data_IF_976433745188
#
_entry.id   IF_976433745188
#
_cell.length_a   1.000
_cell.length_b   1.000
_cell.length_c   1.000
_cell.angle_alpha   90.00
_cell.angle_beta   90.00
_cell.angle_gamma   90.00
#
_symmetry.space_group_name_H-M   'P 1'
#
loop_
_entity.id
_entity.type
_entity.pdbx_description
1 polymer ?
#
# COMPACT_ATOMS: atom_id res chain seq x y z
N UNK A 1 -10.71 -37.40 20.35
CA UNK A 1 -10.23 -36.84 19.67
C UNK A 1 -11.01 -35.57 19.78
N UNK A 2 -11.65 -35.25 19.68
CA UNK A 2 -11.89 -34.05 19.79
C UNK A 2 -10.68 -33.21 20.22
N UNK A 3 -10.14 -33.64 21.12
CA UNK A 3 -9.16 -32.37 21.23
C UNK A 3 -8.31 -31.82 20.37
N UNK A 4 -7.91 -32.89 19.38
CA UNK A 4 -7.01 -32.23 18.72
C UNK A 4 -7.61 -30.96 18.56
N UNK A 5 -8.69 -31.33 18.22
CA UNK A 5 -9.44 -29.81 17.31
C UNK A 5 -8.96 -28.66 18.27
N UNK A 6 -9.20 -28.15 19.29
CA UNK A 6 -8.72 -27.11 19.78
C UNK A 6 -7.16 -26.79 19.84
N UNK A 7 -6.03 -27.52 19.38
CA UNK A 7 -4.71 -26.92 19.35
C UNK A 7 -4.82 -26.72 17.53
N UNK A 8 -5.65 -27.06 17.06
CA UNK A 8 -5.35 -26.99 16.06
C UNK A 8 -5.84 -25.66 15.61
N UNK A 9 -7.11 -25.43 16.34
CA UNK A 9 -7.78 -24.43 15.98
C UNK A 9 -6.58 -23.36 16.67
N UNK A 10 -5.93 -23.54 17.69
CA UNK A 10 -4.61 -22.41 18.21
C UNK A 10 -3.70 -21.78 17.32
N UNK A 11 -3.49 -23.09 16.64
CA UNK A 11 -2.56 -22.74 15.70
C UNK A 11 -2.91 -22.07 14.21
N UNK A 12 -4.00 -22.47 14.14
CA UNK A 12 -4.97 -21.35 13.13
C UNK A 12 -5.11 -20.05 13.40
N UNK A 13 -5.40 -19.74 14.97
CA UNK A 13 -5.68 -18.41 15.16
C UNK A 13 -4.19 -17.70 15.14
N UNK A 14 -2.97 -18.62 15.21
CA UNK A 14 -1.76 -17.86 14.84
C UNK A 14 -1.47 -17.36 13.95
N UNK A 15 -2.09 -17.88 12.77
CA UNK A 15 -2.18 -17.91 11.24
C UNK A 15 -2.54 -17.00 10.65
N UNK A 16 -3.44 -16.29 11.81
CA UNK A 16 -4.24 -15.37 11.15
C UNK A 16 -4.34 -13.65 12.31
N UNK A 17 -4.17 -13.05 11.51
CA UNK A 17 -4.04 -11.69 11.98
C UNK A 17 -4.66 -10.23 11.90
N UNK A 18 -4.72 -9.19 12.20
CA UNK A 18 -5.41 -8.23 11.32
C UNK A 18 -3.83 -6.91 11.25
N UNK A 19 -4.37 -6.56 10.39
CA UNK A 19 -2.94 -5.16 10.22
C UNK A 19 -4.17 -4.55 9.24
N UNK A 20 -3.81 -3.19 8.98
CA UNK A 20 -4.55 -1.91 8.55
C UNK A 20 -4.25 -1.21 7.86
N UNK A 21 -4.84 -0.65 6.71
CA UNK A 21 -4.36 -0.33 5.53
C UNK A 21 -5.05 1.18 4.82
N UNK A 22 -4.80 2.15 4.41
CA UNK A 22 -5.21 3.35 3.82
C UNK A 22 -4.26 3.71 2.40
N UNK A 23 -5.37 3.82 1.71
CA UNK A 23 -4.98 4.43 0.39
C UNK A 23 -4.98 6.21 0.23
N UNK A 24 -3.88 6.88 0.07
CA UNK A 24 -4.53 8.50 0.15
C UNK A 24 -3.54 9.52 -0.81
N UNK A 25 -4.22 10.34 -1.62
CA UNK A 25 -3.39 10.76 -2.91
C UNK A 25 -3.72 12.49 -2.36
N UNK A 26 -3.03 12.56 -1.19
CA UNK A 26 -3.27 14.15 -0.29
C UNK A 26 -2.18 14.93 -0.74
N UNK A 27 -1.25 14.38 -1.42
CA UNK A 27 -0.12 15.45 -1.87
C UNK A 27 -0.45 15.90 -2.91
N UNK A 28 -1.69 15.29 -3.94
CA UNK A 28 -2.22 15.80 -5.35
C UNK A 28 -2.90 17.28 -5.00
N UNK A 29 -3.50 17.40 -3.76
CA UNK A 29 -4.01 18.35 -3.22
C UNK A 29 -3.77 19.89 -3.51
N UNK A 30 -1.81 19.86 -3.39
CA UNK A 30 -1.45 20.83 -2.99
C UNK A 30 -0.21 20.88 -4.66
N UNK A 31 -0.82 19.95 -5.74
CA UNK A 31 -0.19 20.19 -7.22
C UNK A 31 -0.97 19.86 -7.85
N UNK A 32 -2.55 19.91 -7.87
CA UNK A 32 -3.76 20.04 -8.78
C UNK A 32 -3.01 20.56 -10.23
N UNK A 33 -2.40 22.01 -10.21
CA UNK A 33 -1.77 22.45 -11.21
C UNK A 33 -1.01 21.54 -12.49
N UNK A 34 -0.12 20.25 -11.51
CA UNK A 34 0.38 19.39 -12.40
C UNK A 34 -0.30 18.26 -12.41
N UNK A 35 -1.47 18.33 -12.20
CA UNK A 35 -2.07 17.15 -12.37
C UNK A 35 -2.72 16.34 -14.15
N UNK A 36 -2.70 15.57 -14.12
CA UNK A 36 -3.14 15.08 -15.77
C UNK A 36 -4.54 15.69 -16.03
N UNK A 37 -4.78 16.31 -17.28
CA UNK A 37 -5.80 16.68 -17.23
C UNK A 37 -6.84 14.90 -17.23
N UNK A 38 -8.24 15.34 -16.50
CA UNK A 38 -9.36 14.30 -16.98
C UNK A 38 -9.19 13.50 -15.53
N UNK A 39 -7.91 13.95 -14.61
CA UNK A 39 -7.91 13.17 -13.39
C UNK A 39 -8.37 13.88 -12.27
N UNK A 40 -9.08 14.76 -12.16
CA UNK A 40 -9.36 15.56 -11.01
C UNK A 40 -10.48 14.80 -10.11
N UNK A 41 -11.53 14.32 -11.05
CA UNK A 41 -12.71 13.47 -10.85
C UNK A 41 -11.91 12.07 -9.67
N UNK A 42 -10.63 11.55 -9.65
CA UNK A 42 -10.24 10.76 -8.88
C UNK A 42 -9.40 11.40 -7.88
N UNK A 43 -9.30 12.44 -7.83
CA UNK A 43 -8.51 13.09 -6.92
C UNK A 43 -9.43 13.14 -5.23
N UNK A 44 -10.27 13.77 -5.69
CA UNK A 44 -12.26 13.87 -4.21
C UNK A 44 -11.30 14.91 -3.01
N UNK A 45 -11.02 13.83 -2.12
CA UNK A 45 -10.90 14.82 -1.40
C UNK A 45 -9.18 13.98 -0.43
N UNK A 46 -8.41 13.69 -1.41
CA UNK A 46 -7.20 12.59 -1.18
C UNK A 46 -7.24 11.71 -0.55
N UNK A 47 -8.32 11.02 -0.09
CA UNK A 47 -8.48 9.95 0.27
C UNK A 47 -9.34 8.88 -0.71
N UNK A 48 -8.52 7.72 -1.08
CA UNK A 48 -9.03 6.70 -2.18
C UNK A 48 -9.63 5.36 -1.04
N UNK A 49 -8.78 5.26 0.49
CA UNK A 49 -9.66 4.29 1.25
C UNK A 49 -8.73 4.79 2.85
N UNK A 50 -9.91 5.20 3.63
CA UNK A 50 -8.87 5.81 5.21
C UNK A 50 -9.02 4.41 5.71
N UNK A 51 -8.27 4.54 6.62
CA UNK A 51 -7.56 3.61 7.21
C UNK A 51 -8.32 2.24 7.42
N UNK A 52 -8.46 1.09 7.41
CA UNK A 52 -9.40 0.06 7.44
C UNK A 52 -8.62 -1.28 8.12
N UNK A 53 -9.07 -1.67 9.17
CA UNK A 53 -9.03 -2.91 9.59
C UNK A 53 -9.08 -4.25 8.51
N UNK A 54 -8.05 -4.97 8.41
CA UNK A 54 -7.69 -6.15 7.15
C UNK A 54 -7.57 -7.55 7.82
N UNK A 55 -8.13 -8.60 7.82
CA UNK A 55 -7.65 -9.92 8.50
C UNK A 55 -6.36 -9.91 7.26
N UNK A 56 -5.58 -10.63 7.55
CA UNK A 56 -4.20 -11.16 7.38
C UNK A 56 -3.60 -12.50 7.36
N UNK A 57 -3.44 -13.07 6.37
CA UNK A 57 -2.82 -14.30 6.88
C UNK A 57 -1.22 -14.49 7.10
N UNK A 58 -0.92 -15.48 8.10
CA UNK A 58 0.47 -15.65 8.43
C UNK A 58 1.37 -16.12 6.74
N UNK A 59 2.08 -15.22 6.31
CA UNK A 59 2.99 -15.23 4.86
C UNK A 59 2.65 -13.86 3.96
N UNK A 60 1.25 -13.20 3.81
CA UNK A 60 0.52 -12.40 3.36
C UNK A 60 1.86 -11.39 2.97
N UNK A 61 1.54 -10.67 1.95
CA UNK A 61 2.42 -9.47 2.38
C UNK A 61 1.81 -8.27 1.75
N UNK A 62 2.46 -7.07 1.70
CA UNK A 62 1.75 -5.98 1.62
C UNK A 62 0.76 -6.15 0.33
N UNK A 63 1.61 -6.54 -1.10
CA UNK A 63 0.91 -6.44 -2.63
C UNK A 63 -0.83 -7.16 -1.73
N UNK A 64 0.07 -8.13 -1.19
CA UNK A 64 -1.56 -9.09 -1.23
C UNK A 64 -2.78 -8.71 -0.23
N UNK A 65 -2.21 -7.69 0.60
CA UNK A 65 -3.29 -6.68 1.11
C UNK A 65 -3.92 -5.79 0.42
N UNK A 66 -3.26 -5.12 -0.45
CA UNK A 66 -3.45 -4.20 -1.09
C UNK A 66 -4.51 -4.76 -2.27
N UNK A 67 -4.07 -5.89 -2.54
CA UNK A 67 -5.04 -6.88 -3.91
C UNK A 67 -6.00 -6.69 -3.40
N UNK A 68 -6.12 -7.46 -2.29
CA UNK A 68 -7.13 -8.11 -1.61
C UNK A 68 -8.45 -6.86 -1.06
N UNK A 69 -7.72 -5.44 -0.65
CA UNK A 69 -8.58 -4.30 -0.71
C UNK A 69 -9.58 -3.58 -1.94
N UNK A 70 -8.51 -4.13 -2.70
CA UNK A 70 -8.86 -2.96 -4.07
C UNK A 70 -10.10 -3.95 -4.56
N UNK A 71 -10.19 -5.18 -4.31
CA UNK A 71 -11.05 -5.94 -4.90
C UNK A 71 -12.33 -5.84 -3.43
N UNK A 72 -11.80 -6.02 -2.97
CA UNK A 72 -12.97 -5.63 -1.74
C UNK A 72 -14.14 -4.36 -1.64
N UNK A 73 -13.58 -3.62 -2.39
CA UNK A 73 -14.10 -2.02 -2.42
C UNK A 73 -14.17 -1.74 -3.45
N UNK A 74 -13.98 -2.48 -4.62
CA UNK A 74 -13.86 -1.93 -5.77
C UNK A 74 -12.84 -0.84 -6.59
N UNK A 75 -11.58 -1.32 -6.16
CA UNK A 75 -10.90 0.49 -6.53
C UNK A 75 -10.11 -0.37 -7.02
N UNK A 76 -9.96 0.31 -8.64
CA UNK A 76 -9.03 0.35 -9.23
C UNK A 76 -7.49 -0.11 -9.45
N UNK A 77 -6.68 -0.96 -9.50
CA UNK A 77 -5.45 -0.93 -9.47
C UNK A 77 -4.84 -1.66 -10.87
N UNK A 78 -3.64 -1.50 -10.99
CA UNK A 78 -2.84 -1.88 -12.28
C UNK A 78 -1.35 -1.92 -11.67
N UNK A 79 -0.70 -3.30 -11.80
CA UNK A 79 0.60 -3.58 -11.37
C UNK A 79 0.95 -4.03 -12.32
N UNK A 80 2.50 -4.31 -12.60
CA UNK A 80 3.25 -5.26 -12.96
C UNK A 80 4.50 -5.81 -12.72
N UNK A 81 4.56 -7.23 -12.96
CA UNK A 81 5.64 -7.77 -12.61
C UNK A 81 7.18 -7.92 -12.92
N UNK A 82 8.20 -7.72 -12.23
CA UNK A 82 9.27 -7.72 -12.88
C UNK A 82 10.22 -8.52 -12.44
N UNK A 83 10.52 -9.72 -13.19
CA UNK A 83 10.81 -10.81 -12.19
C UNK A 83 12.48 -10.54 -12.30
N UNK A 84 12.97 -9.26 -12.49
CA UNK A 84 14.67 -8.55 -12.32
C UNK A 84 14.44 -8.38 -11.02
N UNK A 85 13.38 -7.61 -10.75
CA UNK A 85 13.02 -7.25 -9.09
C UNK A 85 12.63 -8.50 -8.03
N UNK A 86 11.70 -9.40 -8.71
CA UNK A 86 11.15 -10.50 -8.14
C UNK A 86 9.73 -9.77 -7.61
N UNK A 87 8.83 -8.76 -7.81
CA UNK A 87 8.13 -8.22 -7.16
C UNK A 87 7.45 -7.31 -8.11
N UNK A 88 6.38 -7.50 -7.53
CA UNK A 88 5.48 -6.40 -7.95
C UNK A 88 5.06 -4.58 -7.91
N UNK A 89 5.03 -4.26 -9.12
CA UNK A 89 5.00 -2.52 -9.28
C UNK A 89 3.61 -2.12 -9.49
N UNK A 90 3.41 -1.27 -8.24
CA UNK A 90 2.31 -0.76 -8.63
C UNK A 90 2.26 0.67 -9.50
N UNK A 91 1.72 0.39 -10.38
CA UNK A 91 1.96 1.30 -11.64
C UNK A 91 0.52 2.42 -11.32
N UNK A 92 -0.45 2.66 -10.55
CA UNK A 92 -1.82 3.09 -10.48
C UNK A 92 -2.64 2.55 -9.63
N UNK A 93 -3.71 3.54 -8.80
CA UNK A 93 -4.27 2.87 -8.13
C UNK A 93 -5.74 4.13 -7.78
N UNK A 94 -6.82 3.38 -7.84
CA UNK A 94 -7.79 4.57 -8.20
C UNK A 94 -7.52 5.23 -9.28
N UNK A 95 -7.09 4.67 -10.18
CA UNK A 95 -7.20 5.34 -11.58
C UNK A 95 -6.35 6.46 -11.51
N UNK A 96 -5.84 6.48 -11.07
CA UNK A 96 -4.23 7.58 -10.15
C UNK A 96 -2.93 7.15 -10.53
N UNK A 97 -2.46 7.42 -11.50
CA UNK A 97 -0.77 6.57 -12.31
C UNK A 97 0.46 7.03 -11.77
N UNK A 98 1.67 6.93 -12.12
CA UNK A 98 2.63 6.86 -11.96
C UNK A 98 2.50 8.32 -13.43
N UNK A 99 3.42 9.05 -12.27
CA UNK A 99 3.66 10.37 -13.72
C UNK A 99 2.31 11.12 -13.86
N UNK A 100 1.49 10.74 -13.37
CA UNK A 100 0.14 11.75 -13.46
C UNK A 100 0.38 13.35 -12.94
N UNK A 101 1.23 13.48 -11.65
CA UNK A 101 1.14 14.53 -11.08
C UNK A 101 2.63 15.32 -10.88
N UNK A 102 3.19 15.25 -12.66
CA UNK A 102 4.59 15.45 -12.65
C UNK A 102 5.14 14.32 -12.81
N UNK A 103 6.84 14.53 -13.38
CA UNK A 103 7.44 13.80 -13.76
C UNK A 103 7.95 12.63 -12.55
N UNK A 104 8.15 13.14 -11.24
CA UNK A 104 8.12 12.36 -10.48
C UNK A 104 7.27 11.35 -9.34
N UNK A 105 6.12 11.65 -9.61
CA UNK A 105 5.01 11.12 -9.03
C UNK A 105 4.52 9.57 -9.63
N UNK A 106 4.42 9.30 -8.46
CA UNK A 106 4.03 7.68 -8.00
C UNK A 106 3.46 7.34 -7.12
N UNK A 107 3.21 5.66 -6.72
CA UNK A 107 2.84 5.36 -5.92
C UNK A 107 3.78 4.48 -4.79
N UNK A 108 3.83 4.83 -2.89
CA UNK A 108 5.01 4.43 -2.03
C UNK A 108 4.13 3.83 -1.29
N UNK A 109 4.89 2.88 -0.40
CA UNK A 109 3.88 2.61 0.49
C UNK A 109 4.94 2.58 1.81
N UNK A 110 4.63 2.52 3.19
CA UNK A 110 5.32 2.57 3.73
C UNK A 110 4.27 1.83 5.13
N UNK A 111 5.28 0.71 6.17
CA UNK A 111 4.59 0.16 7.02
C UNK A 111 4.75 0.52 8.31
N UNK A 112 3.88 0.69 8.98
CA UNK A 112 4.50 1.44 10.36
C UNK A 112 5.02 3.15 10.50
N UNK A 113 5.11 3.73 8.91
CA UNK A 113 5.97 5.13 8.74
C UNK A 113 7.38 4.50 8.17
N UNK A 114 7.36 3.28 8.28
CA UNK A 114 9.35 3.27 7.42
C UNK A 114 8.52 3.00 6.18
N UNK A 115 9.72 4.01 5.20
CA UNK A 115 9.24 3.20 4.02
C UNK A 115 10.72 2.41 3.06
N UNK A 116 10.05 1.14 3.01
CA UNK A 116 11.06 0.34 2.77
C UNK A 116 11.66 0.10 1.28
N UNK A 117 12.95 0.07 0.40
CA UNK A 117 13.44 -0.01 -0.45
C UNK A 117 13.29 -1.14 -1.60
N UNK A 118 12.26 -1.94 -0.91
CA UNK A 118 12.51 -2.87 -1.51
C UNK A 118 10.73 -2.92 -2.20
N UNK A 119 10.35 -4.16 -3.03
CA UNK A 119 9.15 -3.90 -3.31
C UNK A 119 7.74 -4.61 -2.42
N UNK A 120 6.79 -4.22 -2.64
CA UNK A 120 5.67 -4.42 -1.85
C UNK A 120 5.49 -5.78 -1.78
N UNK A 121 5.38 -6.96 -2.81
CA UNK A 121 5.05 -8.01 -2.74
C UNK A 121 6.56 -8.80 -1.78
N UNK A 122 7.69 -8.40 -1.25
CA UNK A 122 8.64 -8.69 -0.69
C UNK A 122 8.70 -8.65 0.68
N UNK A 123 7.64 -7.80 1.51
CA UNK A 123 7.82 -7.28 2.70
C UNK A 123 6.24 -8.36 3.09
N UNK A 124 6.60 -9.10 3.93
CA UNK A 124 5.74 -10.16 4.69
C UNK A 124 5.18 -9.77 5.57
N UNK A 125 4.04 -9.47 6.14
CA UNK A 125 3.18 -8.78 7.65
C UNK A 125 3.02 -9.34 8.51
N UNK A 126 3.01 -8.67 9.82
CA UNK A 126 3.06 -8.93 10.85
C UNK A 126 1.76 -8.82 11.43
N UNK A 127 1.20 -8.96 12.55
CA UNK A 127 0.39 -8.37 13.22
C UNK A 127 0.22 -7.27 13.93
N UNK A 128 -0.79 -6.59 13.55
CA UNK A 128 -0.62 -5.57 14.03
C UNK A 128 0.22 -3.77 13.13
N UNK A 129 0.56 -4.16 12.02
CA UNK A 129 1.33 -3.32 11.27
C UNK A 129 0.02 -2.55 10.61
N UNK A 130 0.44 -1.21 10.06
CA UNK A 130 -0.45 -0.41 9.28
C UNK A 130 0.38 0.07 8.26
N UNK A 131 -0.27 -0.48 7.21
CA UNK A 131 0.01 -0.09 5.71
C UNK A 131 -0.58 1.48 5.27
N UNK A 132 0.60 1.72 4.49
CA UNK A 132 0.12 2.92 4.24
C UNK A 132 0.57 3.34 2.52
N UNK A 133 -0.40 3.17 1.65
CA UNK A 133 0.55 3.50 0.23
C UNK A 133 -0.58 5.29 0.29
N UNK A 134 1.10 5.66 -0.82
CA UNK A 134 0.83 7.35 -0.53
C UNK A 134 1.64 7.67 -1.72
N UNK A 135 0.21 8.70 -2.42
CA UNK A 135 0.85 8.80 -3.41
C UNK A 135 2.00 10.34 -3.49
N UNK A 136 2.99 10.19 -4.04
CA UNK A 136 4.43 11.10 -4.03
C UNK A 136 3.91 12.37 -5.41
N UNK A 137 4.09 13.60 -4.96
CA UNK A 137 4.43 14.30 -6.02
C UNK A 137 5.48 15.03 -6.46
N UNK A 138 6.48 14.56 -5.67
CA UNK A 138 8.05 15.16 -5.24
C UNK A 138 9.05 14.05 -4.92
N UNK A 139 9.00 12.93 -5.71
CA UNK A 139 9.70 12.18 -6.46
C UNK A 139 10.27 11.78 -5.36
N UNK A 140 10.54 10.44 -4.63
CA UNK A 140 11.18 9.17 -3.72
C UNK A 140 10.58 9.84 -2.25
N UNK A 141 9.06 10.29 -2.33
CA UNK A 141 8.62 10.61 -1.30
C UNK A 141 9.01 11.59 -0.16
N UNK A 142 9.41 12.77 -1.00
CA UNK A 142 10.27 14.17 -0.12
C UNK A 142 8.65 14.77 0.50
N UNK A 143 7.69 14.98 -0.24
CA UNK A 143 6.47 15.49 0.26
C UNK A 143 5.79 14.69 1.28
N UNK A 144 6.05 13.23 1.41
CA UNK A 144 5.52 12.94 2.19
C UNK A 144 5.77 13.26 3.92
N UNK A 145 7.46 13.51 3.79
CA UNK A 145 7.91 13.52 5.07
C UNK A 145 8.61 12.46 5.48
N UNK A 146 9.03 11.71 4.63
CA UNK A 146 9.38 10.77 4.71
C UNK A 146 11.39 10.55 4.67
N UNK A 147 12.06 9.82 5.39
CA UNK A 147 13.30 9.58 5.97
C UNK A 147 13.49 8.45 5.69
N UNK A 148 13.13 8.12 4.32
CA UNK A 148 13.42 6.84 3.95
C UNK A 148 14.55 6.72 3.23
N UNK A 149 15.43 7.89 2.50
CA UNK A 149 16.41 8.22 1.70
C UNK A 149 17.90 7.87 2.88
N UNK A 150 17.43 7.24 3.83
CA UNK A 150 18.80 7.62 5.19
C UNK A 150 19.08 6.30 5.35
N UNK A 151 17.63 5.52 5.20
CA UNK A 151 18.14 3.89 5.44
C UNK A 151 17.56 3.41 7.02
N UNK A 152 17.01 4.79 7.53
CA UNK A 152 16.82 4.75 8.83
C UNK A 152 15.06 4.34 9.19
N UNK A 153 14.63 3.69 9.09
CA UNK A 153 13.34 3.02 9.09
C UNK A 153 13.34 2.45 10.20
N UNK A 154 13.68 1.39 10.47
CA UNK A 154 13.45 0.67 11.42
C UNK A 154 14.62 -0.27 11.86
#
# INVERSE_FOLDING_TARGET
PLPVNQEDQKVDNDEEFYVTISIDCLTVLQNMDNLEKGKEKYVGDGWILKTTKVKCKKGQTVYDILEQVCKAYSIQMENSYTPLYGSNYIEGIGNLYEFDCGNLSGWMYNVDGWYPNYGCSRYVLKAGEAIQWRYTCNGLGADLGSDFMSGEGK
#
